data_IF_752991087879
#
_entry.id   IF_752991087879
#
_cell.length_a   1.000
_cell.length_b   1.000
_cell.length_c   1.000
_cell.angle_alpha   90.00
_cell.angle_beta   90.00
_cell.angle_gamma   90.00
#
_symmetry.space_group_name_H-M   'P 1'
#
loop_
_entity.id
_entity.type
_entity.pdbx_description
1 polymer ?
#
# COMPACT_ATOMS: atom_id res chain seq x y z
N UNK A 1 8.52 5.13 -19.53
CA UNK A 1 7.78 6.73 -19.13
C UNK A 1 6.88 7.32 -18.09
N UNK A 2 5.88 6.27 -17.82
CA UNK A 2 4.23 6.76 -16.89
C UNK A 2 4.99 6.90 -15.82
N UNK A 3 6.29 5.40 -15.42
CA UNK A 3 6.26 4.70 -14.10
C UNK A 3 7.22 5.93 -13.03
N UNK A 4 7.81 6.90 -13.79
CA UNK A 4 8.25 7.94 -12.81
C UNK A 4 7.39 8.61 -11.82
N UNK A 5 6.63 9.33 -12.66
CA UNK A 5 5.33 10.27 -12.00
C UNK A 5 4.86 9.54 -10.87
N UNK A 6 4.34 8.47 -10.88
CA UNK A 6 3.77 8.26 -9.73
C UNK A 6 4.70 7.40 -8.73
N UNK A 7 6.08 6.92 -9.13
CA UNK A 7 6.73 6.94 -7.79
C UNK A 7 7.11 8.46 -7.36
N UNK A 8 7.64 9.47 -8.09
CA UNK A 8 7.26 10.80 -7.51
C UNK A 8 6.03 11.24 -6.80
N UNK A 9 4.94 10.75 -7.07
CA UNK A 9 3.66 11.08 -6.55
C UNK A 9 3.64 10.02 -4.87
N UNK A 10 3.99 9.13 -4.65
CA UNK A 10 3.94 8.35 -3.85
C UNK A 10 4.83 8.78 -2.75
N UNK A 11 5.94 9.69 -3.51
CA UNK A 11 6.88 10.18 -2.09
C UNK A 11 7.04 11.91 -1.85
N UNK A 12 5.68 11.99 -2.35
CA UNK A 12 5.39 13.51 -2.28
C UNK A 12 4.91 13.65 -0.51
N UNK A 13 5.80 15.15 -0.03
CA UNK A 13 5.44 14.94 1.41
C UNK A 13 3.98 15.59 1.67
N UNK A 14 3.22 15.97 0.65
CA UNK A 14 1.84 16.16 1.34
C UNK A 14 1.04 14.31 0.50
N UNK A 15 0.60 14.88 1.93
CA UNK A 15 -0.58 13.32 2.34
C UNK A 15 -1.51 13.67 0.65
N UNK A 16 -1.98 14.59 0.89
CA UNK A 16 -3.24 14.51 -0.55
C UNK A 16 -2.64 14.29 -1.48
N UNK A 17 -1.76 14.52 -1.88
CA UNK A 17 -0.61 13.97 -3.52
C UNK A 17 -0.51 12.31 -3.47
N UNK A 18 -0.08 12.03 -2.45
CA UNK A 18 0.02 10.72 -1.97
C UNK A 18 -1.22 10.02 -2.20
N UNK A 19 -2.43 10.42 -1.82
CA UNK A 19 -3.99 9.96 -1.84
C UNK A 19 -4.44 10.11 -3.13
N UNK A 20 -3.79 10.75 -3.72
CA UNK A 20 -4.70 11.27 -5.25
C UNK A 20 -3.53 10.40 -6.27
N UNK A 21 -2.13 10.39 -5.87
CA UNK A 21 -1.38 9.11 -6.94
C UNK A 21 -1.89 7.46 -6.54
N UNK A 22 -2.25 7.19 -5.13
CA UNK A 22 -3.05 6.02 -4.88
C UNK A 22 -4.34 5.62 -5.27
N UNK A 23 -4.96 6.75 -5.47
CA UNK A 23 -6.45 6.28 -6.37
C UNK A 23 -6.51 6.03 -7.69
N UNK A 24 -5.60 7.30 -8.50
CA UNK A 24 -4.90 7.22 -9.46
C UNK A 24 -4.59 5.53 -10.20
N UNK A 25 -3.59 5.32 -9.09
CA UNK A 25 -2.70 3.85 -9.22
C UNK A 25 -4.06 2.54 -9.00
N UNK A 26 -5.22 2.96 -8.36
CA UNK A 26 -6.43 1.79 -8.32
C UNK A 26 -7.06 2.18 -9.68
N UNK A 27 -7.37 2.90 -10.12
CA UNK A 27 -8.12 3.36 -11.36
C UNK A 27 -7.33 2.50 -12.35
N UNK A 28 -5.75 2.96 -12.64
CA UNK A 28 -5.25 2.02 -13.86
C UNK A 28 -5.50 0.73 -13.57
N UNK A 29 -5.29 0.19 -12.37
CA UNK A 29 -5.01 -1.16 -12.21
C UNK A 29 -6.45 -2.42 -12.46
N UNK A 30 -7.47 -1.60 -12.13
CA UNK A 30 -9.11 -1.90 -12.40
C UNK A 30 -9.14 -2.11 -13.61
N UNK A 31 -8.50 -0.94 -14.54
CA UNK A 31 -8.56 -0.85 -15.94
C UNK A 31 -7.74 -1.78 -16.67
N UNK A 32 -6.78 -2.80 -16.18
CA UNK A 32 -6.51 -4.12 -16.43
C UNK A 32 -4.98 -3.34 -16.97
N UNK A 33 -4.99 -1.95 -16.74
CA UNK A 33 -3.37 -1.17 -17.24
C UNK A 33 -2.23 -1.92 -17.21
N UNK A 34 -1.93 -2.65 -15.94
CA UNK A 34 -1.14 -3.17 -15.42
C UNK A 34 -0.37 -4.67 -16.26
N UNK A 35 0.91 -5.28 -16.25
CA UNK A 35 1.89 -6.09 -16.57
C UNK A 35 1.76 -6.82 -14.67
N UNK A 36 1.82 -7.47 -14.89
CA UNK A 36 2.05 -8.62 -13.48
C UNK A 36 3.36 -7.90 -12.58
N UNK A 37 4.44 -7.84 -13.25
CA UNK A 37 5.63 -7.20 -13.03
C UNK A 37 5.57 -6.01 -12.21
N UNK A 38 4.88 -4.74 -13.07
CA UNK A 38 4.36 -3.97 -12.58
C UNK A 38 3.39 -3.79 -11.43
N UNK A 39 2.43 -4.69 -11.69
CA UNK A 39 1.28 -4.61 -10.27
C UNK A 39 2.40 -4.97 -9.15
N UNK A 40 3.12 -6.11 -8.85
CA UNK A 40 3.68 -6.25 -7.85
C UNK A 40 4.72 -5.50 -7.34
N UNK A 41 5.21 -4.56 -8.39
CA UNK A 41 6.12 -3.44 -7.90
C UNK A 41 5.58 -2.63 -7.42
N UNK A 42 4.28 -2.03 -7.22
CA UNK A 42 2.88 -1.03 -6.92
C UNK A 42 2.49 -1.59 -5.79
N UNK A 43 2.22 -2.87 -5.45
CA UNK A 43 1.95 -3.53 -4.28
C UNK A 43 2.75 -2.73 -3.07
N UNK A 44 4.51 -3.19 -3.40
CA UNK A 44 5.62 -3.02 -2.52
C UNK A 44 5.25 -1.70 -2.31
N UNK A 45 5.21 -0.51 -3.15
CA UNK A 45 5.22 0.73 -2.31
C UNK A 45 4.43 0.87 -2.02
N UNK A 46 2.91 0.81 -2.19
CA UNK A 46 1.37 1.13 -1.78
C UNK A 46 1.10 0.43 -0.75
N UNK A 47 1.39 -1.12 -0.46
CA UNK A 47 1.04 -1.55 0.83
C UNK A 47 1.82 -0.77 2.31
N UNK A 48 2.65 -0.43 2.51
CA UNK A 48 2.94 0.05 3.48
C UNK A 48 2.26 1.28 4.12
N UNK A 49 1.49 1.90 3.02
CA UNK A 49 0.54 2.96 3.36
C UNK A 49 -0.77 2.99 4.61
N UNK A 50 -0.71 1.40 4.47
CA UNK A 50 -1.40 0.84 5.24
C UNK A 50 -1.36 1.18 6.79
N UNK A 51 0.22 1.39 7.20
CA UNK A 51 0.30 1.90 8.78
C UNK A 51 0.53 3.35 8.82
N UNK A 52 -0.02 4.15 7.96
CA UNK A 52 0.20 5.29 7.41
C UNK A 52 -1.06 6.10 8.37
N UNK A 53 -0.78 7.30 9.61
CA UNK A 53 -1.24 8.01 10.70
C UNK A 53 -2.54 8.68 9.08
N UNK A 54 -2.49 8.91 8.25
CA UNK A 54 -3.72 9.74 7.40
C UNK A 54 -4.55 8.35 6.90
N UNK A 55 -5.66 8.70 7.24
CA UNK A 55 -6.74 7.76 7.14
C UNK A 55 -7.33 7.18 5.60
N UNK A 56 -7.30 8.33 4.78
CA UNK A 56 -7.39 8.32 3.15
C UNK A 56 -6.52 7.69 2.72
N UNK A 57 -5.15 7.70 3.23
CA UNK A 57 -4.35 6.91 2.45
C UNK A 57 -3.94 5.51 3.03
N UNK A 58 -4.69 5.21 4.07
CA UNK A 58 -4.99 3.86 4.31
C UNK A 58 -6.05 2.99 3.57
N UNK A 59 -7.54 3.71 3.26
CA UNK A 59 -8.34 3.74 2.91
C UNK A 59 -7.86 3.12 1.15
N UNK A 60 -7.23 4.05 0.54
CA UNK A 60 -6.33 3.80 -0.44
C UNK A 60 -5.65 3.33 -0.64
N UNK A 61 -4.70 2.89 0.10
CA UNK A 61 -4.13 1.04 -0.29
C UNK A 61 -4.94 0.20 0.04
N UNK A 62 -5.95 -0.12 1.32
CA UNK A 62 -6.86 -1.37 0.87
C UNK A 62 -7.25 -1.02 -0.57
N UNK A 63 -8.39 0.02 -0.75
CA UNK A 63 -8.86 -0.38 -2.12
C UNK A 63 -7.46 -0.45 -3.64
N UNK A 64 -6.73 -0.10 -3.02
CA UNK A 64 -5.77 -0.17 -4.99
C UNK A 64 -5.38 -2.37 -4.56
N UNK A 65 -5.16 -2.22 -2.87
CA UNK A 65 -5.10 -4.07 -2.94
C UNK A 65 -6.04 -5.46 -3.24
N UNK A 66 -7.44 -4.58 -2.84
CA UNK A 66 -8.71 -5.09 -3.42
C UNK A 66 -8.38 -5.38 -4.97
N UNK A 67 -8.27 -4.00 -5.86
CA UNK A 67 -8.08 -3.80 -7.32
C UNK A 67 -6.99 -4.99 -7.70
N UNK A 68 -5.65 -5.11 -7.16
CA UNK A 68 -4.79 -5.82 -7.31
C UNK A 68 -5.19 -7.35 -7.39
N UNK A 69 -5.43 -7.70 -6.29
CA UNK A 69 -5.92 -9.08 -5.92
C UNK A 69 -7.26 -9.57 -7.34
N UNK A 70 -8.50 -8.52 -7.58
CA UNK A 70 -9.10 -8.75 -8.67
C UNK A 70 -8.63 -8.95 -9.97
N UNK A 71 -7.34 -8.74 -9.97
CA UNK A 71 -6.34 -8.94 -11.38
C UNK A 71 -5.63 -10.35 -11.58
N UNK A 72 -5.86 -11.12 -10.78
CA UNK A 72 -5.30 -12.28 -10.45
C UNK A 72 -6.14 -13.10 -10.20
N UNK A 73 -5.59 -14.40 -10.43
CA UNK A 73 -6.43 -15.82 -10.10
C UNK A 73 -6.45 -16.12 -8.40
N UNK A 74 -6.90 -16.86 -7.53
CA UNK A 74 -6.72 -17.21 -6.38
C UNK A 74 -5.84 -16.96 -5.35
N UNK A 75 -4.91 -18.49 -6.35
CA UNK A 75 -3.71 -18.54 -6.60
C UNK A 75 -2.43 -17.53 -6.35
N UNK A 76 -2.88 -16.17 -7.46
CA UNK A 76 -1.17 -15.63 -7.43
C UNK A 76 -1.66 -14.64 -6.40
N UNK A 77 -3.35 -14.36 -6.08
CA UNK A 77 -3.16 -13.44 -5.10
C UNK A 77 -2.63 -13.84 -4.08
N UNK A 78 -3.03 -14.82 -3.81
CA UNK A 78 -2.29 -15.63 -2.11
C UNK A 78 -0.92 -15.46 -2.62
N UNK A 79 -0.03 -16.11 -3.52
CA UNK A 79 1.26 -15.74 -3.51
C UNK A 79 1.62 -14.81 -3.40
N UNK A 80 1.13 -13.56 -4.46
CA UNK A 80 1.88 -12.10 -4.53
C UNK A 80 1.30 -11.31 -3.50
N UNK A 81 0.04 -11.16 -3.06
CA UNK A 81 -0.59 -10.21 -2.25
C UNK A 81 -0.38 -10.36 -0.80
N UNK A 82 -0.25 -11.57 -0.32
CA UNK A 82 -0.72 -11.82 0.64
C UNK A 82 0.96 -11.83 1.76
N UNK A 83 2.02 -11.97 1.21
CA UNK A 83 3.75 -12.07 1.51
C UNK A 83 3.82 -10.07 1.88
N UNK A 84 3.66 -9.64 1.14
CA UNK A 84 3.62 -8.00 1.08
C UNK A 84 2.52 -7.54 2.08
N UNK A 85 1.29 -8.29 2.73
CA UNK A 85 0.14 -7.37 3.20
C UNK A 85 0.57 -8.13 4.75
N UNK A 86 0.70 -9.04 4.66
CA UNK A 86 0.47 -10.15 6.24
C UNK A 86 1.83 -9.43 7.30
N UNK A 87 2.73 -8.74 7.01
CA UNK A 87 3.61 -7.50 7.66
C UNK A 87 2.64 -6.29 8.56
N UNK A 88 1.76 -6.12 7.40
CA UNK A 88 1.08 -4.72 8.39
C UNK A 88 -0.46 -5.51 8.80
N UNK A 89 -0.93 -7.19 8.88
CA UNK A 89 -1.83 -7.11 9.94
C UNK A 89 -2.00 -7.63 11.25
N UNK A 90 -2.75 -7.43 11.79
CA UNK A 90 -3.14 -7.45 13.08
C UNK A 90 -2.62 -8.82 13.61
N UNK A 91 -3.03 -9.89 12.78
CA UNK A 91 -3.26 -11.00 12.78
C UNK A 91 -2.14 -12.14 11.89
N UNK A 92 -2.02 -12.95 11.90
CA UNK A 92 -1.16 -13.67 10.96
C UNK A 92 -2.12 -14.46 10.14
N UNK A 93 -2.91 -14.71 9.57
CA UNK A 93 -3.56 -15.44 9.24
C UNK A 93 -4.98 -14.77 8.46
N UNK A 94 -4.21 -14.62 7.17
CA UNK A 94 -5.13 -13.98 6.27
C UNK A 94 -5.73 -15.41 5.28
N UNK A 95 -6.59 -15.67 5.35
CA UNK A 95 -7.84 -16.82 4.78
C UNK A 95 -8.71 -16.61 3.32
N UNK A 96 -8.92 -14.99 3.97
CA UNK A 96 -10.07 -14.43 2.84
C UNK A 96 -9.41 -12.71 2.72
N UNK A 97 -8.94 -13.17 2.07
CA UNK A 97 -8.22 -11.56 1.29
C UNK A 97 -9.46 -11.13 0.08
N UNK A 98 -10.26 -11.69 -0.47
CA UNK A 98 -11.63 -11.27 -0.99
C UNK A 98 -12.24 -10.33 -0.67
N UNK A 99 -12.68 -9.78 1.22
CA UNK A 99 -13.53 -9.33 1.35
C UNK A 99 -12.95 -7.70 1.99
N UNK A 100 -13.26 -6.73 1.34
CA UNK A 100 -12.81 -5.42 2.38
C UNK A 100 -12.95 -4.80 3.57
N UNK A 101 -13.71 -5.28 4.33
CA UNK A 101 -14.38 -5.24 5.76
C UNK A 101 -13.21 -6.04 6.63
N UNK A 102 -12.88 -7.49 5.85
CA UNK A 102 -12.30 -8.04 6.50
C UNK A 102 -11.02 -7.30 6.78
N UNK A 103 -10.14 -7.31 5.44
CA UNK A 103 -9.17 -6.19 5.27
C UNK A 103 -8.55 -5.16 6.43
N UNK A 104 -9.98 -4.39 5.77
CA UNK A 104 -10.01 -3.27 6.64
C UNK A 104 -9.79 -3.30 8.36
N UNK A 105 -10.56 -4.43 8.78
CA UNK A 105 -10.51 -4.71 10.42
C UNK A 105 -9.14 -5.31 10.81
N UNK A 106 -8.48 -6.04 9.86
CA UNK A 106 -7.42 -6.99 10.07
C UNK A 106 -5.76 -6.37 9.91
N UNK A 107 -5.97 -4.97 9.49
CA UNK A 107 -5.17 -4.32 9.49
C UNK A 107 -4.72 -3.66 10.76
N UNK A 108 -2.90 -3.52 10.74
CA UNK A 108 -2.77 -3.01 12.65
C UNK A 108 -2.90 -1.41 12.09
N UNK A 109 -2.87 -1.17 13.83
CA UNK A 109 -3.12 0.03 14.07
C UNK A 109 -1.80 1.19 13.37
N UNK A 110 -2.31 2.69 12.76
CA UNK A 110 -1.39 3.25 12.25
C UNK A 110 -0.55 3.94 13.26
N UNK A 111 0.76 4.07 12.66
CA UNK A 111 2.09 4.59 12.98
C UNK A 111 1.79 5.86 13.52
N UNK A 112 2.14 6.40 14.88
CA UNK A 112 1.96 7.71 15.44
C UNK A 112 1.80 8.85 14.78
N UNK A 113 1.54 9.69 14.25
CA UNK A 113 2.04 11.01 13.56
C UNK A 113 3.26 11.26 13.86
N UNK A 114 3.28 11.46 15.17
CA UNK A 114 4.75 12.38 15.55
C UNK A 114 6.04 11.56 15.09
N UNK A 115 5.88 9.94 14.97
CA UNK A 115 6.76 9.13 14.78
C UNK A 115 7.35 9.19 13.22
N UNK A 116 6.29 9.66 12.39
CA UNK A 116 6.21 9.88 10.93
C UNK A 116 6.98 11.34 10.57
N UNK A 117 6.37 12.17 11.51
CA UNK A 117 7.30 13.54 11.41
C UNK A 117 8.39 13.91 12.29
N UNK A 118 8.71 13.02 13.06
CA UNK A 118 10.56 13.09 13.62
C UNK A 118 11.14 11.83 12.28
N UNK A 119 10.44 11.16 11.37
CA UNK A 119 11.56 10.18 10.66
C UNK A 119 11.69 11.39 9.55
N UNK A 120 10.97 11.76 8.95
CA UNK A 120 10.68 12.59 8.11
C UNK A 120 11.78 13.94 8.09
N UNK A 121 11.69 14.66 9.41
CA UNK A 121 12.37 15.16 9.51
C UNK A 121 14.21 14.73 9.18
N UNK A 122 14.84 13.42 9.80
CA UNK A 122 16.03 12.90 9.79
C UNK A 122 16.78 12.67 8.34
N UNK A 123 17.66 13.56 8.26
CA UNK A 123 18.03 13.05 7.43
C UNK A 123 19.30 11.96 6.14
N UNK A 124 19.09 11.36 7.65
CA UNK A 124 20.10 10.20 7.90
C UNK A 124 19.06 8.61 8.01
N UNK A 125 18.59 8.09 7.87
CA UNK A 125 17.38 6.78 8.19
C UNK A 125 18.24 5.69 8.60
N UNK A 126 19.64 5.32 8.37
CA UNK A 126 20.25 4.49 8.38
C UNK A 126 21.16 4.93 9.85
N UNK A 127 21.20 5.74 10.26
CA UNK A 127 21.91 6.03 11.81
C UNK A 127 20.38 5.44 12.61
N UNK A 128 19.13 5.42 12.43
CA UNK A 128 18.25 4.95 13.25
C UNK A 128 18.30 2.90 13.32
N UNK A 129 19.07 2.67 13.06
CA UNK A 129 19.11 1.20 12.93
C UNK A 129 20.87 0.82 13.27
N UNK A 130 21.83 1.81 13.64
CA UNK A 130 22.36 1.20 14.27
C UNK A 130 22.64 1.24 15.94
#
# INVERSE_FOLDING_TARGET
>A
MHYSHFAHGLSDPEEAVICEAISSMTVLCINGLFNLRFLISSLQQIVPFIAHPNIWARYGSVGFIMAAASQLDDIDALCYIAPVVQPFLKYNNILELDNKLVLLNAISDPIPRSVLDYVMKQQDLDSLFE
#
